data_IF_056378886287
#
_entry.id   IF_056378886287
#
_cell.length_a   1.000
_cell.length_b   1.000
_cell.length_c   1.000
_cell.angle_alpha   90.00
_cell.angle_beta   90.00
_cell.angle_gamma   90.00
#
_symmetry.space_group_name_H-M   'P 1'
#
loop_
_entity.id
_entity.type
_entity.pdbx_description
1 polymer ?
#
# COMPACT_ATOMS: atom_id res chain seq x y z
N UNK A 1 -29.22 23.01 -24.66
CA UNK A 1 -28.35 23.73 -23.11
C UNK A 1 -27.85 22.52 -22.95
N UNK A 2 -26.78 22.48 -22.38
CA UNK A 2 -25.88 21.86 -21.81
C UNK A 2 -26.37 21.65 -20.50
N UNK A 3 -26.81 20.68 -19.56
CA UNK A 3 -26.91 20.40 -18.64
C UNK A 3 -26.13 21.11 -17.50
N UNK A 4 -25.64 21.47 -17.16
CA UNK A 4 -24.83 22.12 -16.04
C UNK A 4 -24.53 21.12 -15.17
N UNK A 5 -23.59 20.86 -14.77
CA UNK A 5 -23.17 19.64 -13.62
C UNK A 5 -23.71 20.00 -12.62
N UNK A 6 -24.20 19.15 -11.99
CA UNK A 6 -24.86 19.00 -10.17
C UNK A 6 -23.94 19.79 -9.29
N UNK A 7 -24.47 20.55 -8.58
CA UNK A 7 -23.58 20.81 -7.30
C UNK A 7 -23.62 20.10 -6.13
N UNK A 8 -22.53 19.31 -6.18
CA UNK A 8 -22.58 18.07 -5.08
C UNK A 8 -21.79 18.34 -3.85
N UNK A 9 -22.04 18.56 -2.54
CA UNK A 9 -21.66 18.60 -1.51
C UNK A 9 -21.55 17.54 -1.04
N UNK A 10 -19.82 16.87 -0.20
CA UNK A 10 -19.91 16.02 1.13
C UNK A 10 -20.19 16.16 2.04
N UNK A 11 -20.46 14.61 2.84
CA UNK A 11 -20.60 14.95 4.29
C UNK A 11 -20.13 13.53 4.93
N UNK A 12 -19.16 13.71 5.74
CA UNK A 12 -18.41 12.84 5.88
C UNK A 12 -18.75 12.40 7.52
N UNK A 13 -19.27 11.04 7.58
CA UNK A 13 -19.43 10.74 9.15
C UNK A 13 -18.94 10.30 9.65
N UNK A 14 -18.22 11.10 11.02
CA UNK A 14 -16.92 10.57 11.36
C UNK A 14 -17.18 10.84 13.09
N UNK A 15 -18.23 10.72 13.35
CA UNK A 15 -18.25 10.84 14.84
C UNK A 15 -18.80 9.82 15.90
N UNK A 16 -18.71 8.44 15.34
CA UNK A 16 -18.56 7.33 15.63
C UNK A 16 -17.69 7.03 16.86
N UNK A 17 -18.45 5.91 17.78
CA UNK A 17 -16.97 6.16 19.32
C UNK A 17 -16.34 4.64 18.98
N UNK A 18 -16.51 3.89 18.19
CA UNK A 18 -15.55 2.72 18.06
C UNK A 18 -15.15 1.80 18.77
N UNK A 19 -16.55 1.72 19.77
CA UNK A 19 -16.51 0.91 20.79
C UNK A 19 -16.28 -0.99 20.54
N UNK A 20 -16.62 -1.14 19.78
CA UNK A 20 -16.17 -2.71 19.33
C UNK A 20 -14.62 -2.93 18.50
N UNK A 21 -14.06 -1.53 18.41
CA UNK A 21 -12.58 -1.54 17.88
C UNK A 21 -11.64 -1.41 19.00
N UNK A 22 -12.22 -0.90 20.12
CA UNK A 22 -11.48 -0.90 21.33
C UNK A 22 -10.57 0.79 21.43
N UNK A 23 -10.72 1.78 20.61
CA UNK A 23 -10.30 2.53 20.70
C UNK A 23 -10.42 3.92 19.71
N UNK A 24 -9.65 4.56 19.04
CA UNK A 24 -10.25 5.67 17.60
C UNK A 24 -10.02 4.75 16.46
N UNK A 25 -10.76 4.28 15.85
CA UNK A 25 -10.49 3.41 14.35
C UNK A 25 -10.22 4.49 13.34
N UNK A 26 -10.84 5.96 13.55
CA UNK A 26 -9.98 6.78 12.74
C UNK A 26 -9.23 7.05 12.36
N UNK A 27 -8.02 6.98 13.82
CA UNK A 27 -7.17 7.07 13.93
C UNK A 27 -5.59 6.26 13.50
N UNK A 28 -6.33 4.73 13.80
CA UNK A 28 -5.58 3.76 12.79
C UNK A 28 -5.62 3.81 11.47
N UNK A 29 -3.48 3.25 11.59
CA UNK A 29 -3.28 3.40 10.08
C UNK A 29 -3.50 2.45 9.09
N UNK A 30 -3.44 2.90 8.44
CA UNK A 30 -3.43 1.91 6.71
C UNK A 30 -2.64 2.41 5.41
N UNK A 31 -1.61 1.62 5.22
CA UNK A 31 -0.41 2.44 3.82
C UNK A 31 0.00 3.55 4.65
N UNK A 32 0.54 3.83 5.70
CA UNK A 32 1.08 4.71 6.48
C UNK A 32 0.43 6.31 7.01
N UNK A 33 -0.82 5.99 6.21
CA UNK A 33 -1.92 6.90 6.50
C UNK A 33 -3.25 6.64 7.33
N UNK A 34 -3.50 7.75 7.98
CA UNK A 34 -4.68 7.42 9.26
C UNK A 34 -6.45 6.98 8.43
N UNK A 35 -6.61 5.85 8.83
CA UNK A 35 -8.28 5.75 8.27
C UNK A 35 -8.89 7.27 7.87
N UNK A 36 -9.36 8.06 8.46
CA UNK A 36 -9.91 9.10 7.92
C UNK A 36 -9.10 10.10 7.02
N UNK A 37 -7.90 10.12 7.53
CA UNK A 37 -6.93 10.93 6.12
C UNK A 37 -7.27 10.24 4.46
N UNK A 38 -7.43 8.59 4.68
CA UNK A 38 -7.82 8.02 3.28
C UNK A 38 -8.81 8.67 2.65
N UNK A 39 -10.10 8.87 3.38
CA UNK A 39 -11.24 8.97 2.75
C UNK A 39 -11.73 10.84 2.56
N UNK A 40 -10.40 11.59 3.32
CA UNK A 40 -10.38 13.14 2.68
C UNK A 40 -9.95 13.07 1.75
N UNK A 41 -8.95 12.42 1.39
CA UNK A 41 -7.64 12.16 0.02
C UNK A 41 -8.73 11.93 -1.15
N UNK A 42 -9.76 10.74 -0.91
CA UNK A 42 -10.01 10.35 -1.80
C UNK A 42 -11.17 11.43 -2.63
N UNK A 43 -11.85 12.06 -1.11
CA UNK A 43 -12.86 13.24 -1.83
C UNK A 43 -12.00 14.12 -2.54
N UNK A 44 -10.89 14.63 -2.28
CA UNK A 44 -10.09 15.74 -2.77
C UNK A 44 -9.75 15.44 -4.02
N UNK A 45 -9.61 14.15 -4.27
CA UNK A 45 -8.85 13.65 -5.70
C UNK A 45 -9.90 13.47 -6.26
N UNK A 46 -11.12 13.44 -6.01
CA UNK A 46 -12.34 13.24 -6.97
C UNK A 46 -12.96 14.90 -6.74
N UNK A 47 -12.14 15.98 -6.68
CA UNK A 47 -12.67 17.17 -6.50
C UNK A 47 -14.22 17.29 -5.81
N UNK A 48 -14.14 16.55 -5.02
CA UNK A 48 -14.84 17.20 -3.56
C UNK A 48 -14.46 17.75 -2.83
N UNK A 49 -14.01 19.07 -3.09
CA UNK A 49 -13.78 20.34 -2.26
C UNK A 49 -14.53 20.29 -1.02
N UNK A 50 -14.34 20.69 0.06
CA UNK A 50 -14.79 21.41 1.16
C UNK A 50 -15.69 20.78 1.60
N UNK A 51 -15.78 19.69 2.01
CA UNK A 51 -16.76 18.56 2.90
C UNK A 51 -16.69 19.07 4.00
N UNK A 52 -18.20 18.66 4.67
CA UNK A 52 -18.41 19.02 5.65
C UNK A 52 -18.07 17.34 6.75
N UNK A 53 -17.59 17.68 7.84
CA UNK A 53 -16.99 16.36 8.29
C UNK A 53 -17.65 16.82 10.17
N UNK A 54 -18.86 15.76 10.18
CA UNK A 54 -19.49 15.44 11.71
C UNK A 54 -18.53 14.80 12.41
N UNK A 55 -18.42 15.09 13.59
CA UNK A 55 -16.99 14.87 14.35
C UNK A 55 -17.89 14.76 15.97
N UNK A 56 -17.21 13.56 16.49
CA UNK A 56 -18.04 13.49 18.55
C UNK A 56 -16.96 14.92 18.47
N UNK A 57 -17.45 15.09 20.41
CA UNK A 57 -16.89 16.03 20.86
C UNK A 57 -15.14 15.55 21.44
N UNK A 58 -15.12 14.57 21.41
CA UNK A 58 -14.04 13.74 22.18
C UNK A 58 -13.12 12.92 21.02
N UNK A 59 -13.70 13.28 19.54
CA UNK A 59 -13.14 12.61 18.67
C UNK A 59 -11.79 13.24 17.84
N UNK A 60 -11.35 12.35 16.96
CA UNK A 60 -10.24 13.19 16.17
C UNK A 60 -9.96 14.20 15.76
N UNK A 61 -10.67 14.76 16.01
CA UNK A 61 -10.54 16.80 15.79
C UNK A 61 -10.06 17.29 16.81
N UNK A 62 -10.50 16.82 17.43
CA UNK A 62 -9.62 17.62 19.03
C UNK A 62 -7.87 17.29 19.14
N UNK A 63 -7.60 16.37 18.54
CA UNK A 63 -6.27 15.79 18.68
C UNK A 63 -5.21 15.58 17.48
N UNK A 64 -5.83 16.86 16.59
CA UNK A 64 -5.62 16.92 14.87
C UNK A 64 -4.15 17.30 14.99
N UNK A 65 -3.12 16.77 15.90
CA UNK A 65 -1.55 16.94 15.01
C UNK A 65 -1.53 15.79 13.56
N UNK A 66 -1.74 16.38 12.79
CA UNK A 66 -1.37 15.37 11.65
C UNK A 66 -2.52 14.70 10.52
N UNK A 67 -3.71 15.72 10.77
CA UNK A 67 -4.42 15.35 9.62
C UNK A 67 -4.90 16.48 8.38
N UNK A 68 -4.67 16.39 7.55
CA UNK A 68 -4.57 17.28 6.59
C UNK A 68 -6.54 17.44 6.39
N UNK A 69 -7.49 18.50 7.20
CA UNK A 69 -8.65 18.37 6.74
C UNK A 69 -9.24 19.24 5.09
N UNK A 70 -8.38 18.99 4.33
CA UNK A 70 -8.82 19.36 3.23
C UNK A 70 -9.67 20.64 3.23
N UNK A 71 -9.61 21.68 3.79
CA UNK A 71 -10.47 22.57 3.74
C UNK A 71 -12.09 22.36 4.30
N UNK A 72 -12.02 21.05 4.56
CA UNK A 72 -12.73 20.87 5.42
C UNK A 72 -13.94 21.36 6.54
N UNK A 73 -15.10 21.56 6.56
CA UNK A 73 -16.15 22.12 7.57
C UNK A 73 -16.45 21.15 8.40
N UNK A 74 -15.52 21.52 9.52
CA UNK A 74 -15.83 20.70 10.97
C UNK A 74 -17.53 21.25 11.68
N UNK A 75 -18.16 19.79 12.14
CA UNK A 75 -18.75 20.00 12.72
C UNK A 75 -19.30 19.01 14.01
N UNK A 76 -19.26 19.71 15.04
CA UNK A 76 -19.50 18.84 16.53
C UNK A 76 -20.63 18.24 16.37
N UNK A 77 -21.01 16.86 16.34
CA UNK A 77 -22.23 16.05 16.80
C UNK A 77 -21.58 16.24 18.65
N UNK A 78 -23.63 16.94 19.48
CA UNK A 78 -23.32 16.80 20.40
C UNK A 78 -23.56 15.81 21.31
N UNK A 79 -24.11 14.60 20.22
CA UNK A 79 -24.70 13.39 21.17
C UNK A 79 -24.65 12.12 19.89
N UNK A 80 -23.70 12.02 19.82
CA UNK A 80 -23.26 10.83 19.08
C UNK A 80 -23.46 9.45 19.09
N UNK A 81 -23.53 9.06 20.93
CA UNK A 81 -24.51 8.32 21.30
C UNK A 81 -25.72 8.24 20.44
N UNK A 82 -26.28 8.92 20.36
CA UNK A 82 -27.80 8.53 19.22
C UNK A 82 -27.52 7.78 18.13
N UNK A 83 -26.52 7.73 17.81
CA UNK A 83 -26.45 6.52 16.72
C UNK A 83 -26.09 7.68 15.35
N UNK A 84 -25.83 7.04 14.75
CA UNK A 84 -25.45 7.12 12.94
C UNK A 84 -26.38 8.40 12.26
N UNK A 85 -27.80 8.24 12.52
CA UNK A 85 -28.67 9.12 11.98
C UNK A 85 -28.36 10.75 12.77
N UNK A 86 -28.20 10.77 13.98
CA UNK A 86 -27.83 12.16 14.81
C UNK A 86 -26.79 13.04 14.05
N UNK A 87 -25.67 11.92 13.13
CA UNK A 87 -24.98 12.64 12.44
C UNK A 87 -24.78 12.91 10.76
N UNK A 88 -25.69 12.00 10.52
CA UNK A 88 -26.57 12.43 9.16
C UNK A 88 -26.94 13.96 9.36
N UNK A 89 -28.32 14.08 10.43
CA UNK A 89 -28.64 14.85 9.93
C UNK A 89 -28.24 15.89 10.11
N UNK A 90 -26.95 16.22 10.97
CA UNK A 90 -26.46 17.23 11.36
C UNK A 90 -25.90 17.85 10.18
N UNK A 91 -25.02 17.03 9.35
CA UNK A 91 -24.44 16.64 8.39
C UNK A 91 -25.11 17.57 7.61
N UNK A 92 -25.97 17.15 6.93
CA UNK A 92 -26.96 17.53 6.26
C UNK A 92 -27.72 18.13 6.45
N UNK A 93 -28.13 19.22 6.98
CA UNK A 93 -28.40 20.20 7.68
C UNK A 93 -27.41 21.49 7.79
N UNK A 94 -26.19 21.29 7.61
CA UNK A 94 -25.49 21.77 7.35
C UNK A 94 -24.43 22.24 5.92
N UNK A 95 -24.88 20.86 5.53
CA UNK A 95 -24.26 21.40 4.00
C UNK A 95 -25.35 21.65 3.28
N UNK A 96 -26.80 22.00 3.94
CA UNK A 96 -27.74 22.75 2.77
C UNK A 96 -27.94 24.59 3.53
N UNK A 97 -26.64 24.22 4.19
CA UNK A 97 -26.36 25.97 4.60
C UNK A 97 -25.59 26.93 3.39
N UNK A 98 -24.49 25.92 2.74
CA UNK A 98 -24.05 26.30 2.15
C UNK A 98 -24.48 27.40 0.92
N UNK A 99 -24.06 28.41 0.55
CA UNK A 99 -23.94 29.72 -0.60
C UNK A 99 -22.95 29.22 -1.51
N UNK A 100 -23.39 28.98 -2.76
CA UNK A 100 -24.80 28.53 -3.26
C UNK A 100 -25.21 27.28 -2.81
N UNK A 101 -26.42 27.05 -2.49
CA UNK A 101 -27.12 25.50 -2.25
C UNK A 101 -26.76 24.45 -3.12
N UNK A 102 -26.26 23.20 -2.77
CA UNK A 102 -25.58 22.02 -3.31
C UNK A 102 -27.65 21.75 -3.95
N UNK A 103 -26.83 20.59 -4.99
CA UNK A 103 -28.13 20.02 -6.01
C UNK A 103 -28.18 18.87 -5.28
N UNK A 104 -27.54 18.49 -4.69
CA UNK A 104 -27.30 16.90 -3.74
C UNK A 104 -26.18 16.80 -2.77
N UNK A 105 -26.54 15.89 -2.19
CA UNK A 105 -25.27 15.62 -0.93
C UNK A 105 -24.51 14.36 -1.06
N UNK A 106 -23.68 14.19 -0.89
CA UNK A 106 -22.94 12.70 -1.11
C UNK A 106 -22.23 12.23 0.83
N UNK A 107 -22.92 11.57 1.01
CA UNK A 107 -22.79 11.22 2.02
C UNK A 107 -21.94 9.82 1.89
N UNK A 108 -20.81 10.07 3.37
CA UNK A 108 -19.64 8.94 3.04
C UNK A 108 -19.03 9.07 4.49
N UNK A 109 -19.10 7.29 4.70
CA UNK A 109 -18.25 6.81 6.05
C UNK A 109 -17.03 7.23 6.40
N UNK A 110 -16.70 7.55 7.35
CA UNK A 110 -15.11 8.20 7.98
C UNK A 110 -14.08 7.28 8.31
N UNK A 111 -15.07 5.72 7.99
CA UNK A 111 -14.11 4.54 8.48
C UNK A 111 -14.13 3.47 7.41
N UNK A 112 -14.27 4.04 6.26
CA UNK A 112 -14.41 3.09 4.69
C UNK A 112 -13.22 3.95 3.95
N UNK A 113 -11.67 3.40 4.46
CA UNK A 113 -10.51 3.75 3.99
C UNK A 113 -10.15 3.69 2.28
N UNK A 114 -11.07 2.59 1.68
CA UNK A 114 -10.90 1.95 0.58
C UNK A 114 -11.81 2.51 -0.22
N UNK A 115 -12.32 3.49 0.09
CA UNK A 115 -13.36 4.54 -1.01
C UNK A 115 -12.51 5.06 -1.85
N UNK A 116 -13.02 5.05 -3.18
CA UNK A 116 -12.04 5.50 -4.37
C UNK A 116 -12.74 6.15 -4.88
N UNK A 117 -11.65 7.82 -5.13
CA UNK A 117 -11.84 8.51 -5.89
C UNK A 117 -12.90 8.81 -7.05
N UNK A 118 -12.55 7.44 -8.03
CA UNK A 118 -13.34 7.41 -9.56
C UNK A 118 -14.96 7.31 -9.43
N UNK A 119 -15.21 6.54 -8.12
CA UNK A 119 -16.56 6.12 -7.70
C UNK A 119 -17.25 7.46 -6.76
N UNK A 120 -16.38 7.87 -6.17
CA UNK A 120 -17.01 9.70 -5.72
C UNK A 120 -16.98 10.64 -6.62
N UNK A 121 -16.16 10.65 -8.14
CA UNK A 121 -16.03 11.85 -9.13
C UNK A 121 -17.43 10.90 -9.80
N UNK A 122 -17.89 9.53 -10.41
CA UNK A 122 -18.57 9.20 -11.15
C UNK A 122 -20.14 9.62 -10.47
N UNK A 123 -20.50 9.31 -8.65
CA UNK A 123 -21.80 9.52 -7.78
C UNK A 123 -21.71 11.30 -8.34
N UNK A 124 -20.79 12.22 -7.99
CA UNK A 124 -20.94 13.45 -7.93
C UNK A 124 -21.46 13.99 -9.39
N UNK A 125 -20.87 13.61 -10.51
CA UNK A 125 -21.36 13.81 -11.97
C UNK A 125 -21.88 13.35 -12.43
N UNK A 126 -23.10 12.33 -12.01
CA UNK A 126 -24.29 11.85 -12.30
C UNK A 126 -25.17 12.87 -12.59
N UNK A 127 -26.30 13.48 -13.73
CA UNK A 127 -27.07 13.63 -13.53
C UNK A 127 -28.23 13.38 -12.49
N UNK A 128 -28.82 14.42 -12.28
CA UNK A 128 -30.25 14.41 -11.32
C UNK A 128 -31.41 13.46 -11.89
N UNK A 129 -32.11 12.82 -10.94
CA UNK A 129 -33.04 11.70 -11.05
C UNK A 129 -34.63 11.96 -10.47
N UNK A 130 -35.28 12.96 -10.48
CA UNK A 130 -35.99 13.14 -9.65
C UNK A 130 -37.15 11.63 -8.54
N UNK A 131 -37.18 10.91 -9.84
CA UNK A 131 -38.00 9.53 -9.71
C UNK A 131 -36.94 9.01 -8.84
N UNK A 132 -35.57 8.53 -9.05
CA UNK A 132 -35.13 7.86 -8.19
C UNK A 132 -33.97 8.77 -7.77
N UNK A 133 -34.35 9.53 -7.01
CA UNK A 133 -33.39 10.54 -5.81
C UNK A 133 -31.98 10.49 -5.12
N UNK A 134 -32.37 8.92 -5.43
CA UNK A 134 -30.82 8.51 -4.53
C UNK A 134 -30.03 7.58 -5.15
N UNK A 135 -28.88 7.48 -5.18
CA UNK A 135 -27.53 6.85 -6.17
C UNK A 135 -26.60 6.23 -4.99
N UNK A 136 -26.45 4.84 -5.52
CA UNK A 136 -25.31 4.76 -4.59
C UNK A 136 -24.75 3.43 -5.38
N UNK A 137 -23.14 3.29 -4.94
CA UNK A 137 -22.74 2.14 -5.48
C UNK A 137 -22.92 0.55 -5.20
N UNK A 138 -22.79 -0.34 -5.87
CA UNK A 138 -23.00 -1.76 -5.60
C UNK A 138 -21.63 -2.86 -6.04
N UNK A 139 -20.70 -3.11 -5.10
CA UNK A 139 -19.68 -3.47 -5.02
C UNK A 139 -20.32 -4.76 -5.14
N UNK A 140 -19.34 -5.66 -5.93
CA UNK A 140 -19.60 -7.46 -6.57
C UNK A 140 -18.89 -8.56 -4.95
N UNK A 141 -20.29 -8.63 -4.55
CA UNK A 141 -20.05 -9.70 -3.17
C UNK A 141 -19.81 -8.73 -1.75
N UNK A 142 -20.37 -7.22 -1.69
CA UNK A 142 -20.83 -7.07 -0.33
C UNK A 142 -21.73 -6.05 -0.48
N UNK A 143 -22.57 -6.29 1.13
CA UNK A 143 -23.81 -5.38 1.11
C UNK A 143 -23.49 -4.36 1.30
N UNK A 144 -22.36 -3.23 1.09
CA UNK A 144 -22.06 -1.82 1.60
C UNK A 144 -22.27 -1.29 0.45
N UNK A 145 -23.29 -0.10 0.82
CA UNK A 145 -23.15 0.78 -0.43
C UNK A 145 -23.17 2.06 -0.18
N UNK A 146 -21.89 2.68 0.41
CA UNK A 146 -21.37 4.08 0.94
C UNK A 146 -20.38 3.90 -0.49
N UNK A 147 -20.35 5.09 -0.89
CA UNK A 147 -20.77 6.54 -0.48
C UNK A 147 -22.09 7.22 -1.50
N UNK A 148 -23.35 7.49 -0.76
CA UNK A 148 -24.46 7.03 -0.85
C UNK A 148 -24.85 8.99 -1.55
N UNK A 149 -25.47 9.08 -2.62
CA UNK A 149 -25.54 10.67 -2.95
C UNK A 149 -27.39 10.54 -3.28
N UNK A 150 -27.46 11.74 -2.25
CA UNK A 150 -29.19 12.08 -2.27
C UNK A 150 -29.67 13.58 -3.09
N UNK A 151 -30.30 13.45 -3.57
CA UNK A 151 -31.12 14.53 -4.31
C UNK A 151 -31.81 15.57 -2.97
N UNK A 152 -31.06 17.06 -3.11
CA UNK A 152 -31.55 17.58 -2.24
C UNK A 152 -33.31 18.22 -2.40
N UNK A 153 -33.84 18.19 -3.41
CA UNK A 153 -34.69 18.60 -3.80
C UNK A 153 -35.93 17.32 -3.66
N UNK A 154 -35.56 16.22 -3.18
CA UNK A 154 -36.54 15.07 -3.30
C UNK A 154 -36.07 13.95 -2.10
N UNK A 155 -34.97 13.71 -1.95
CA UNK A 155 -34.34 12.72 -0.83
C UNK A 155 -34.47 13.20 0.54
N UNK A 156 -35.33 14.90 0.98
CA UNK A 156 -35.07 15.10 2.26
C UNK A 156 -35.81 14.33 3.52
N UNK A 157 -37.31 13.69 2.66
CA UNK A 157 -37.77 13.19 3.42
C UNK A 157 -37.28 11.94 3.88
N UNK A 158 -36.27 11.03 2.75
CA UNK A 158 -35.83 9.84 3.43
C UNK A 158 -34.64 10.05 4.34
N UNK A 159 -34.25 11.38 4.30
CA UNK A 159 -33.31 11.49 5.02
C UNK A 159 -33.76 11.78 6.57
N UNK A 160 -34.65 11.99 6.31
CA UNK A 160 -35.36 12.41 8.25
C UNK A 160 -36.01 11.10 8.56
N UNK A 161 -36.30 10.05 7.65
CA UNK A 161 -36.51 8.72 8.17
C UNK A 161 -35.53 7.86 8.86
N UNK A 162 -34.46 8.28 8.31
CA UNK A 162 -33.29 7.75 8.99
C UNK A 162 -32.97 8.10 10.76
N UNK A 163 -32.82 6.64 11.40
CA UNK A 163 -32.86 6.49 12.17
C UNK A 163 -31.97 5.58 13.16
N UNK A 164 -31.18 5.67 14.29
CA UNK A 164 -30.45 4.86 15.07
C UNK A 164 -28.92 4.63 14.25
N UNK A 165 -28.55 3.54 14.42
CA UNK A 165 -26.77 3.11 14.13
C UNK A 165 -26.82 2.81 12.67
N UNK A 166 -27.80 2.55 12.11
CA UNK A 166 -27.84 1.95 10.42
C UNK A 166 -27.92 3.12 9.50
N UNK A 167 -28.27 4.35 9.71
CA UNK A 167 -27.49 5.44 8.77
C UNK A 167 -28.76 5.37 7.42
N UNK A 168 -28.42 5.54 6.35
CA UNK A 168 -29.06 5.30 5.16
C UNK A 168 -29.46 4.01 4.90
N UNK A 169 -28.65 2.94 5.16
CA UNK A 169 -29.49 1.22 4.86
C UNK A 169 -30.65 1.04 5.43
N UNK A 170 -31.45 1.02 6.19
CA UNK A 170 -32.96 0.97 5.78
C UNK A 170 -33.59 1.51 5.45
N UNK A 171 -33.32 2.55 4.69
CA UNK A 171 -33.85 3.52 4.48
C UNK A 171 -34.09 3.03 2.30
N UNK A 172 -32.84 2.98 2.31
CA UNK A 172 -32.34 2.17 0.73
C UNK A 172 -32.95 0.71 0.66
N UNK A 173 -32.53 -0.31 1.65
CA UNK A 173 -33.70 -1.41 1.48
C UNK A 173 -35.21 -1.40 1.71
N UNK A 174 -35.80 -0.12 2.16
CA UNK A 174 -37.00 0.15 2.66
C UNK A 174 -37.42 0.54 0.97
N UNK A 175 -37.19 0.97 0.14
CA UNK A 175 -37.14 2.27 -0.52
C UNK A 175 -36.37 1.92 -1.92
N UNK A 176 -36.18 0.70 -2.12
CA UNK A 176 -35.21 0.29 -3.70
C UNK A 176 -35.50 0.71 -4.63
N UNK A 177 -37.03 1.46 -5.50
CA UNK A 177 -37.61 1.75 -6.38
C UNK A 177 -37.06 3.22 -6.14
N UNK A 178 -36.47 3.65 -5.32
CA UNK A 178 -35.80 4.96 -5.66
C UNK A 178 -34.43 5.28 -5.50
N UNK A 179 -33.91 4.22 -5.72
CA UNK A 179 -32.57 3.87 -5.62
C UNK A 179 -31.57 3.89 -7.13
N UNK A 180 -30.86 4.58 -7.29
CA UNK A 180 -30.11 4.24 -8.79
C UNK A 180 -28.99 3.44 -8.25
N UNK A 181 -28.75 1.87 -9.10
CA UNK A 181 -26.94 1.72 -9.01
C UNK A 181 -26.40 1.98 -9.67
N UNK A 182 -24.68 2.07 -9.34
CA UNK A 182 -23.77 2.43 -10.31
C UNK A 182 -22.72 1.09 -9.63
N UNK A 183 -22.61 0.01 -10.13
CA UNK A 183 -21.56 -1.46 -10.60
C UNK A 183 -20.34 -0.74 -10.35
N UNK A 184 -20.07 -1.29 -8.98
CA UNK A 184 -18.48 -1.16 -8.70
C UNK A 184 -17.92 -2.21 -8.77
N UNK A 185 -16.76 -2.98 -9.34
CA UNK A 185 -15.52 -3.49 -9.03
C UNK A 185 -14.85 -3.49 -7.61
N UNK A 186 -14.51 -4.27 -7.08
CA UNK A 186 -13.68 -4.12 -5.78
C UNK A 186 -14.50 -4.32 -4.39
N UNK A 187 -14.16 -3.96 -3.13
CA UNK A 187 -14.74 -3.63 -2.14
C UNK A 187 -14.58 -2.24 -1.42
N UNK A 188 -15.22 -1.92 -0.46
CA UNK A 188 -15.49 -0.96 0.31
C UNK A 188 -15.80 -1.09 1.64
N UNK A 189 -14.75 -2.06 2.48
CA UNK A 189 -15.31 -2.45 3.77
C UNK A 189 -15.14 -1.16 4.90
N UNK A 190 -16.10 -1.30 6.05
CA UNK A 190 -15.94 -0.73 7.22
C UNK A 190 -14.88 -0.96 8.55
N UNK A 191 -14.23 -0.24 8.33
CA UNK A 191 -13.22 -0.66 9.84
C UNK A 191 -13.96 -0.96 11.24
N UNK A 192 -14.45 -1.75 11.48
CA UNK A 192 -15.36 -1.80 12.83
C UNK A 192 -14.71 -2.16 14.33
N UNK A 193 -13.26 -3.51 13.42
CA UNK A 193 -12.73 -4.29 14.59
C UNK A 193 -11.67 -4.22 14.27
N UNK A 194 -10.16 -4.76 14.75
CA UNK A 194 -8.75 -5.13 14.60
C UNK A 194 -9.21 -5.96 13.36
N UNK A 195 -9.90 -6.82 13.34
CA UNK A 195 -9.79 -8.01 12.40
C UNK A 195 -10.53 -7.28 10.96
N UNK A 196 -11.25 -6.17 10.98
CA UNK A 196 -11.63 -5.39 9.81
C UNK A 196 -10.79 -4.75 9.31
N UNK A 197 -9.24 -3.65 9.88
CA UNK A 197 -8.63 -3.17 10.19
C UNK A 197 -7.35 -3.58 9.48
N UNK A 198 -7.48 -4.70 9.82
CA UNK A 198 -6.16 -5.91 9.05
C UNK A 198 -6.34 -6.53 7.76
N UNK A 199 -7.63 -6.70 7.68
CA UNK A 199 -8.32 -7.02 5.95
C UNK A 199 -8.05 -5.83 5.14
N UNK A 200 -8.51 -4.90 5.54
CA UNK A 200 -8.22 -3.38 4.66
C UNK A 200 -6.95 -3.22 4.44
N UNK A 201 -6.58 -3.54 5.71
CA UNK A 201 -4.78 -3.41 5.04
C UNK A 201 -4.51 -4.26 4.14
N UNK A 202 -5.14 -5.52 3.88
CA UNK A 202 -4.37 -6.17 3.44
C UNK A 202 -5.24 -6.47 1.51
N UNK A 203 -6.14 -5.42 1.98
CA UNK A 203 -6.93 -5.08 0.34
C UNK A 203 -6.01 -3.70 -0.04
N UNK A 204 -5.68 -3.10 0.83
CA UNK A 204 -5.04 -1.75 0.27
C UNK A 204 -3.69 -1.90 -0.37
N UNK A 205 -3.13 -3.11 0.60
CA UNK A 205 -1.67 -3.51 -0.45
C UNK A 205 -1.81 -3.88 -1.33
N UNK A 206 -2.74 -4.95 -1.57
CA UNK A 206 -3.06 -5.66 -3.17
C UNK A 206 -3.80 -5.06 -4.03
N UNK A 207 -4.52 -4.29 -3.75
CA UNK A 207 -4.71 -3.00 -4.51
C UNK A 207 -3.76 -2.03 -5.00
N UNK A 208 -2.67 -1.96 -4.24
CA UNK A 208 -1.59 -0.96 -5.11
C UNK A 208 -0.77 -1.91 -5.85
N UNK A 209 -0.68 -3.12 -5.68
CA UNK A 209 0.45 -3.91 -6.38
C UNK A 209 -0.31 -4.15 -7.78
N UNK A 210 -1.58 -4.86 -7.82
CA UNK A 210 -2.18 -4.35 -8.67
C UNK A 210 -2.63 -3.35 -9.78
N UNK A 211 -2.59 -1.83 -9.42
CA UNK A 211 -2.59 -1.03 -9.95
C UNK A 211 -1.16 -0.54 -10.46
N UNK A 212 0.17 -1.42 -10.05
CA UNK A 212 1.04 -0.69 -10.32
C UNK A 212 1.11 -1.80 -11.53
N UNK A 213 1.05 -2.94 -11.35
CA UNK A 213 1.25 -4.08 -12.16
C UNK A 213 0.28 -3.68 -14.08
N UNK A 214 -1.02 -3.35 -13.33
CA UNK A 214 -1.83 -2.95 -14.48
C UNK A 214 -1.20 -1.82 -15.33
N UNK A 215 -0.47 -0.80 -14.38
CA UNK A 215 0.17 0.63 -15.41
C UNK A 215 0.88 0.09 -16.01
N UNK A 216 2.24 -1.05 -15.83
CA UNK A 216 3.09 -1.37 -16.35
C UNK A 216 2.68 -2.13 -17.66
N UNK A 217 1.76 -3.00 -17.32
CA UNK A 217 1.50 -3.89 -18.46
C UNK A 217 0.74 -3.01 -19.69
N UNK A 218 0.04 -1.54 -19.14
CA UNK A 218 -0.80 -0.99 -20.57
C UNK A 218 1.01 -0.27 -20.90
N UNK A 219 1.91 0.06 -20.11
CA UNK A 219 2.77 1.28 -20.98
C UNK A 219 3.75 0.48 -21.46
N UNK A 220 4.43 -0.63 -20.74
CA UNK A 220 5.95 -1.44 -21.42
C UNK A 220 5.95 -1.40 -22.66
N UNK A 221 7.02 -0.92 -23.38
CA UNK A 221 7.57 -1.56 -24.59
C UNK A 221 8.03 -3.02 -24.75
N UNK A 222 8.57 -3.22 -24.04
CA UNK A 222 9.33 -4.90 -23.89
C UNK A 222 8.68 -5.74 -22.86
N UNK A 223 8.64 -7.14 -23.84
CA UNK A 223 7.76 -8.27 -22.50
C UNK A 223 8.42 -8.26 -21.62
N UNK A 224 7.98 -9.02 -19.96
CA UNK A 224 8.94 -9.26 -19.75
C UNK A 224 9.98 -10.95 -19.98
N UNK A 225 10.50 -10.75 -19.65
CA UNK A 225 11.75 -12.32 -19.75
C UNK A 225 11.20 -12.78 -19.14
N UNK A 226 10.92 -14.71 -18.93
CA UNK A 226 11.03 -15.47 -18.32
C UNK A 226 11.67 -15.61 -17.23
N UNK A 227 12.64 -15.11 -16.90
CA UNK A 227 13.78 -14.90 -15.39
C UNK A 227 13.86 -13.04 -15.50
N UNK A 228 12.98 -12.51 -15.23
CA UNK A 228 13.62 -11.00 -15.15
C UNK A 228 15.22 -10.53 -14.50
N UNK A 229 15.69 -11.30 -14.18
CA UNK A 229 17.10 -11.14 -13.35
C UNK A 229 18.20 -11.43 -14.03
N UNK A 230 17.66 -12.52 -14.93
CA UNK A 230 18.99 -13.07 -15.81
C UNK A 230 19.71 -12.58 -16.38
N UNK A 231 19.68 -11.21 -16.95
CA UNK A 231 20.40 -10.21 -17.62
C UNK A 231 20.87 -9.22 -16.58
N UNK A 232 21.48 -9.10 -15.26
CA UNK A 232 21.66 -8.49 -14.36
C UNK A 232 22.18 -9.08 -13.12
N UNK A 233 21.59 -10.61 -13.09
CA UNK A 233 22.43 -11.47 -11.56
C UNK A 233 23.39 -11.22 -10.94
N UNK A 234 24.70 -10.80 -12.14
CA UNK A 234 26.34 -10.36 -11.77
C UNK A 234 26.20 -9.00 -10.71
N UNK A 235 25.42 -8.13 -11.04
CA UNK A 235 24.85 -6.81 -10.76
C UNK A 235 24.70 -7.19 -9.07
N UNK A 236 24.17 -8.39 -8.56
CA UNK A 236 23.11 -8.91 -7.03
C UNK A 236 24.50 -9.24 -6.51
N UNK A 237 25.65 -9.53 -7.04
CA UNK A 237 26.81 -10.07 -6.34
C UNK A 237 27.48 -9.72 -5.11
N UNK A 238 27.70 -9.44 -4.23
CA UNK A 238 28.30 -8.83 -3.32
C UNK A 238 29.50 -9.67 -2.47
N UNK A 239 30.30 -9.08 -1.94
CA UNK A 239 31.21 -9.60 -1.35
C UNK A 239 30.81 -9.83 0.07
N UNK A 240 30.82 -11.41 0.55
CA UNK A 240 30.36 -11.90 1.95
C UNK A 240 31.25 -11.22 3.41
N UNK A 241 32.06 -11.01 2.47
CA UNK A 241 33.29 -10.66 4.12
C UNK A 241 33.19 -8.92 4.05
N UNK A 242 32.28 -8.48 3.60
CA UNK A 242 32.34 -7.14 3.13
C UNK A 242 32.33 -6.17 4.61
N UNK A 243 32.61 -4.73 4.69
CA UNK A 243 32.58 -4.06 5.79
C UNK A 243 31.97 -3.03 5.42
N UNK A 244 31.38 -2.32 6.95
CA UNK A 244 30.66 -0.93 6.76
C UNK A 244 29.40 -1.13 5.72
N UNK A 245 28.35 -2.30 6.39
CA UNK A 245 27.56 -2.45 5.52
C UNK A 245 26.09 -2.43 6.72
N UNK A 246 25.83 -0.75 7.01
CA UNK A 246 25.16 -1.22 8.51
C UNK A 246 23.92 -2.07 8.61
N UNK A 247 23.10 -2.53 7.19
CA UNK A 247 22.16 -3.14 7.47
C UNK A 247 22.30 -4.99 7.83
N UNK A 248 24.06 -5.02 7.11
CA UNK A 248 24.23 -6.79 7.54
C UNK A 248 24.55 -6.67 8.96
N UNK A 249 25.34 -5.63 9.16
CA UNK A 249 25.62 -5.37 10.77
C UNK A 249 24.12 -5.09 11.64
N UNK A 250 23.31 -4.53 11.22
CA UNK A 250 22.19 -4.42 12.31
C UNK A 250 21.52 -6.26 11.95
N UNK A 251 21.43 -6.79 10.69
CA UNK A 251 20.95 -8.21 10.86
C UNK A 251 21.84 -9.34 12.07
N UNK A 252 23.99 -9.44 12.01
CA UNK A 252 24.06 -9.57 12.60
C UNK A 252 23.58 -10.19 13.80
N UNK A 253 22.79 -8.50 14.80
CA UNK A 253 23.07 -8.17 15.82
C UNK A 253 22.03 -9.76 16.34
N UNK A 254 20.73 -10.02 15.43
CA UNK A 254 20.11 -11.05 15.33
C UNK A 254 20.34 -12.21 15.44
N UNK A 255 21.99 -12.67 14.70
CA UNK A 255 22.26 -14.08 14.44
C UNK A 255 23.09 -14.45 15.97
N UNK A 256 22.82 -15.92 16.20
CA UNK A 256 23.31 -16.94 16.97
C UNK A 256 23.90 -17.62 16.27
N UNK A 257 24.87 -18.54 16.51
CA UNK A 257 25.64 -19.48 16.19
C UNK A 257 25.45 -20.69 15.84
N UNK A 258 24.15 -21.10 16.58
CA UNK A 258 23.46 -22.16 16.48
C UNK A 258 22.23 -22.27 15.73
N UNK A 259 21.48 -21.10 14.84
CA UNK A 259 20.51 -20.83 14.44
C UNK A 259 20.28 -21.43 13.22
N UNK A 260 19.27 -21.70 12.98
CA UNK A 260 19.04 -21.95 11.15
C UNK A 260 17.95 -20.69 10.85
N UNK A 261 18.57 -20.17 9.62
CA UNK A 261 17.79 -19.01 9.30
C UNK A 261 17.09 -19.41 8.04
N UNK A 262 15.78 -19.00 7.45
CA UNK A 262 15.21 -19.21 6.41
C UNK A 262 15.45 -17.13 5.67
N UNK A 263 16.17 -17.45 4.33
CA UNK A 263 16.32 -16.38 3.62
C UNK A 263 15.23 -16.13 2.41
N UNK A 264 13.94 -15.65 2.97
CA UNK A 264 12.94 -15.69 1.20
C UNK A 264 13.32 -14.90 0.52
N UNK A 265 13.38 -15.06 -0.98
CA UNK A 265 13.80 -14.42 -1.90
C UNK A 265 14.98 -14.08 -1.79
N UNK A 266 16.02 -14.74 -1.66
CA UNK A 266 17.53 -15.04 -0.96
C UNK A 266 18.49 -14.11 -2.65
N UNK A 267 18.05 -14.35 -3.47
CA UNK A 267 18.48 -13.55 -4.76
C UNK A 267 19.65 -14.11 -4.99
N UNK A 268 20.88 -13.65 -5.53
CA UNK A 268 22.15 -14.06 -5.57
C UNK A 268 23.28 -13.70 -4.43
N UNK A 269 22.21 -13.64 -2.69
CA UNK A 269 22.79 -13.77 -1.44
C UNK A 269 23.45 -12.99 -0.79
N UNK A 270 22.99 -11.99 -1.31
CA UNK A 270 23.81 -10.45 -0.46
C UNK A 270 23.64 -10.56 1.07
N UNK A 271 22.37 -10.97 1.67
CA UNK A 271 22.47 -11.44 2.81
C UNK A 271 22.67 -13.17 3.49
N UNK A 272 22.39 -13.55 2.50
CA UNK A 272 22.82 -14.92 2.76
C UNK A 272 24.08 -15.33 2.89
N UNK A 273 24.56 -15.03 2.17
CA UNK A 273 26.27 -15.62 2.10
C UNK A 273 26.63 -15.02 3.55
N UNK A 274 26.55 -13.62 3.92
CA UNK A 274 27.65 -13.38 5.02
C UNK A 274 26.84 -13.59 6.74
N UNK A 275 25.93 -13.64 6.39
CA UNK A 275 25.34 -14.72 7.68
C UNK A 275 24.94 -16.42 7.16
N UNK A 276 25.67 -16.82 6.61
CA UNK A 276 26.29 -18.42 6.81
C UNK A 276 27.56 -18.20 7.33
N UNK A 277 28.39 -17.03 7.25
CA UNK A 277 29.30 -17.24 8.25
C UNK A 277 29.23 -16.89 9.75
N UNK A 278 28.15 -16.51 10.45
CA UNK A 278 27.13 -16.14 11.64
C UNK A 278 26.66 -17.25 12.42
N UNK A 279 26.12 -18.00 11.35
CA UNK A 279 24.85 -19.01 11.56
C UNK A 279 25.15 -20.58 11.64
N UNK A 280 24.42 -21.41 12.08
CA UNK A 280 24.43 -22.88 11.76
C UNK A 280 24.46 -23.38 10.46
N UNK A 281 23.64 -22.55 9.49
CA UNK A 281 23.22 -22.52 8.70
C UNK A 281 21.72 -22.13 7.98
N UNK A 282 21.75 -21.29 6.96
CA UNK A 282 21.25 -20.92 5.52
C UNK A 282 20.28 -21.59 5.08
N UNK A 283 18.80 -21.55 4.67
CA UNK A 283 18.20 -22.10 3.77
C UNK A 283 17.54 -21.11 2.96
N UNK A 284 18.37 -20.65 1.63
CA UNK A 284 18.18 -19.72 0.73
C UNK A 284 17.01 -19.70 -0.69
N UNK A 285 15.65 -19.67 -0.41
CA UNK A 285 14.43 -19.18 -1.20
C UNK A 285 14.99 -18.44 -2.44
N UNK A 286 14.77 -18.97 -3.64
CA UNK A 286 14.47 -17.66 -4.66
C UNK A 286 13.82 -18.54 -6.31
N UNK A 287 12.59 -17.88 -6.34
CA UNK A 287 11.97 -17.84 -7.89
C UNK A 287 13.10 -18.11 -9.06
N UNK A 288 14.03 -17.18 -9.01
CA UNK A 288 14.88 -16.55 -10.18
C UNK A 288 16.15 -17.74 -9.95
N UNK A 289 16.18 -18.93 -11.36
CA UNK A 289 17.43 -19.57 -11.26
C UNK A 289 18.54 -18.76 -11.61
N UNK A 290 18.40 -17.62 -12.07
CA UNK A 290 20.01 -16.98 -12.74
C UNK A 290 20.48 -16.36 -11.04
N UNK A 291 19.71 -15.91 -9.88
CA UNK A 291 20.21 -15.34 -8.60
C UNK A 291 20.66 -16.33 -7.92
N UNK A 292 20.11 -18.05 -8.24
CA UNK A 292 20.73 -18.93 -7.29
C UNK A 292 21.73 -19.67 -7.94
N UNK A 293 21.79 -19.53 -9.50
CA UNK A 293 23.64 -20.06 -9.68
C UNK A 293 24.45 -19.15 -9.78
N UNK A 294 24.26 -17.70 -9.54
CA UNK A 294 25.03 -16.92 -8.77
C UNK A 294 25.12 -16.63 -7.67
N UNK A 295 24.44 -16.96 -6.69
CA UNK A 295 24.48 -17.53 -5.10
C UNK A 295 25.52 -18.87 -5.05
N UNK A 296 25.08 -19.88 -5.69
CA UNK A 296 25.76 -21.35 -5.75
C UNK A 296 27.84 -20.92 -6.38
N UNK A 297 27.59 -20.09 -7.48
CA UNK A 297 28.76 -19.69 -7.37
C UNK A 297 29.96 -19.05 -6.74
N UNK A 298 29.38 -18.17 -5.84
CA UNK A 298 29.50 -17.26 -5.09
C UNK A 298 29.67 -18.26 -3.33
N UNK A 299 28.97 -18.92 -3.32
CA UNK A 299 29.82 -20.40 -2.51
C UNK A 299 30.74 -20.93 -2.71
N UNK A 300 30.61 -21.23 -3.98
CA UNK A 300 31.79 -22.41 -3.86
C UNK A 300 33.08 -21.30 -3.65
N UNK A 301 33.03 -19.88 -4.50
CA UNK A 301 34.18 -19.08 -4.41
C UNK A 301 34.63 -18.44 -3.28
N UNK A 302 33.52 -18.16 -2.17
CA UNK A 302 33.95 -18.02 -0.94
C UNK A 302 33.61 -19.08 0.20
N UNK A 303 34.00 -20.38 -0.32
CA UNK A 303 33.80 -21.71 0.58
C UNK A 303 32.66 -21.60 1.56
N UNK A 304 31.73 -21.10 1.15
CA UNK A 304 30.56 -21.37 2.02
C UNK A 304 29.77 -22.97 1.47
N UNK A 305 29.59 -23.23 2.32
CA UNK A 305 28.81 -24.97 2.60
C UNK A 305 27.40 -25.07 3.07
N UNK A 306 27.24 -23.73 4.07
CA UNK A 306 26.08 -23.76 4.78
C UNK A 306 24.84 -23.36 4.67
N UNK A 307 24.40 -23.58 3.25
CA UNK A 307 23.10 -22.84 2.68
C UNK A 307 22.49 -23.56 1.36
N UNK A 308 21.43 -24.34 1.90
CA UNK A 308 20.73 -24.98 0.35
C UNK A 308 20.04 -23.82 -0.02
N UNK A 309 20.43 -23.58 -1.11
CA UNK A 309 19.71 -23.40 -2.43
C UNK A 309 18.07 -23.73 -3.01
N UNK A 310 17.42 -23.42 -2.89
CA UNK A 310 16.20 -23.98 -3.07
C UNK A 310 15.21 -23.39 -3.96
N UNK A 311 15.10 -23.42 -5.90
CA UNK A 311 14.48 -23.11 -6.50
C UNK A 311 13.19 -22.66 -5.86
N UNK A 312 12.39 -22.07 -5.42
CA UNK A 312 11.03 -21.90 -5.58
C UNK A 312 10.30 -20.13 -5.20
N UNK A 313 8.91 -20.85 -5.36
CA UNK A 313 8.39 -19.43 -5.06
C UNK A 313 7.34 -19.28 -3.75
N UNK A 314 7.85 -18.16 -2.76
CA UNK A 314 7.00 -18.29 -1.50
C UNK A 314 5.55 -17.91 -1.21
N UNK A 315 4.77 -18.52 -0.71
CA UNK A 315 4.99 -19.17 0.12
C UNK A 315 4.30 -21.09 -0.67
N UNK A 316 3.99 -20.93 -1.88
CA UNK A 316 3.70 -22.26 -3.17
C UNK A 316 4.39 -23.13 -3.09
N UNK A 317 5.95 -23.20 -2.61
CA UNK A 317 7.57 -23.79 -2.33
C UNK A 317 6.85 -25.15 -1.21
N UNK A 318 6.09 -24.69 -0.12
CA UNK A 318 5.55 -25.50 1.20
C UNK A 318 4.85 -26.49 0.41
N UNK A 319 4.03 -26.56 -0.85
CA UNK A 319 3.07 -27.43 -0.99
C UNK A 319 3.51 -28.42 -1.75
N UNK A 320 5.09 -28.10 -2.16
CA UNK A 320 5.83 -29.12 -2.95
C UNK A 320 6.98 -29.48 -2.62
N UNK A 321 7.70 -29.04 -2.03
CA UNK A 321 8.86 -29.87 -1.15
C UNK A 321 8.60 -30.13 -0.24
N UNK A 322 8.52 -31.31 0.34
CA UNK A 322 8.56 -32.09 1.64
C UNK A 322 9.44 -31.71 2.66
N UNK A 323 10.63 -32.07 2.04
CA UNK A 323 12.12 -32.15 2.71
C UNK A 323 12.23 -30.45 3.53
N UNK A 324 11.67 -29.57 2.68
CA UNK A 324 11.76 -28.06 3.40
C UNK A 324 10.86 -28.44 4.52
N UNK A 325 9.58 -28.61 4.31
CA UNK A 325 8.33 -28.40 5.35
C UNK A 325 8.85 -29.39 6.43
N UNK A 326 9.56 -30.49 5.86
CA UNK A 326 10.01 -31.39 7.89
C UNK A 326 11.06 -30.77 8.46
N UNK A 327 11.20 -29.60 7.90
CA UNK A 327 12.71 -28.82 8.70
C UNK A 327 12.41 -27.03 9.16
N UNK A 328 10.77 -27.14 9.15
CA UNK A 328 10.91 -25.89 9.60
C UNK A 328 9.72 -26.06 11.13
N UNK A 329 9.42 -25.61 12.18
CA UNK A 329 9.69 -24.26 11.90
C UNK A 329 11.05 -24.16 11.75
N UNK A 330 12.11 -22.82 11.52
CA UNK A 330 13.71 -22.25 11.65
C UNK A 330 13.38 -21.26 12.74
N UNK A 331 14.18 -20.70 13.10
CA UNK A 331 14.89 -20.27 14.41
C UNK A 331 14.48 -18.55 13.95
N UNK A 332 15.22 -18.17 12.78
CA UNK A 332 14.37 -16.67 11.87
C UNK A 332 14.21 -17.11 10.33
N UNK A 333 13.10 -16.45 10.65
CA UNK A 333 12.71 -16.05 9.07
C UNK A 333 13.27 -14.50 7.92
N UNK A 334 13.78 -14.58 6.92
CA UNK A 334 14.32 -13.34 6.79
C UNK A 334 13.59 -12.68 5.28
N UNK A 335 12.91 -11.99 5.06
CA UNK A 335 12.71 -10.85 3.84
C UNK A 335 13.89 -10.09 3.45
N UNK A 336 14.76 -10.15 2.40
CA UNK A 336 15.03 -8.53 2.36
C UNK A 336 14.91 -7.96 1.06
N UNK A 337 14.62 -6.72 0.80
CA UNK A 337 14.01 -6.06 -0.04
C UNK A 337 12.86 -6.96 -1.09
N UNK A 338 12.07 -8.07 -0.57
CA UNK A 338 11.23 -8.89 -1.45
C UNK A 338 9.77 -8.43 -0.34
N UNK A 339 8.83 -9.02 -1.09
CA UNK A 339 7.01 -8.33 -0.70
C UNK A 339 6.95 -7.17 -1.50
N UNK A 340 7.33 -6.26 -1.82
CA UNK A 340 6.93 -4.82 -2.22
C UNK A 340 5.33 -4.95 -3.18
N UNK A 341 6.05 -6.56 -4.24
CA UNK A 341 5.34 -6.72 -5.75
C UNK A 341 4.36 -8.03 -5.53
N UNK A 342 3.70 -8.74 -3.94
CA UNK A 342 3.26 -9.55 -3.70
C UNK A 342 2.02 -8.81 -3.64
N UNK A 343 0.93 -9.25 -4.14
CA UNK A 343 -0.55 -8.93 -3.67
C UNK A 343 -1.32 -9.52 -2.91
N UNK A 344 -0.89 -10.99 -2.70
CA UNK A 344 -1.35 -11.76 -1.36
C UNK A 344 -0.55 -11.38 -0.05
N UNK A 345 -0.62 -10.16 0.21
CA UNK A 345 0.89 -10.15 1.70
C UNK A 345 0.49 -10.81 2.79
N UNK A 346 -0.78 -11.05 3.21
CA UNK A 346 -1.65 -11.56 4.09
C UNK A 346 -0.86 -12.93 4.34
N UNK A 347 -1.14 -13.45 3.64
CA UNK A 347 -0.85 -15.17 3.21
C UNK A 347 0.70 -15.69 3.53
N UNK A 348 1.12 -14.10 2.45
CA UNK A 348 2.92 -14.43 2.56
C UNK A 348 3.27 -14.45 3.41
N UNK A 349 3.13 -13.46 5.08
CA UNK A 349 3.67 -13.18 5.94
C UNK A 349 3.19 -14.21 7.04
N UNK A 350 2.03 -15.11 6.95
CA UNK A 350 1.40 -15.84 7.92
C UNK A 350 1.90 -16.70 7.52
N UNK A 351 2.41 -16.96 6.28
CA UNK A 351 3.58 -18.60 5.99
C UNK A 351 5.09 -18.41 6.30
N UNK A 352 5.05 -17.28 5.82
CA UNK A 352 6.86 -16.84 7.04
C UNK A 352 6.60 -16.28 8.60
N UNK A 353 5.57 -16.52 9.50
CA UNK A 353 5.52 -16.77 10.62
C UNK A 353 5.19 -18.00 10.91
N UNK A 354 4.85 -18.63 10.49
CA UNK A 354 4.61 -20.79 10.33
C UNK A 354 5.58 -21.21 10.44
N UNK A 355 6.74 -20.59 9.69
CA UNK A 355 8.08 -21.21 9.42
C UNK A 355 9.06 -20.50 10.51
N UNK A 356 8.83 -20.19 11.39
CA UNK A 356 9.66 -19.13 12.34
C UNK A 356 9.38 -19.54 14.03
N UNK A 357 10.16 -20.12 14.85
CA UNK A 357 9.58 -20.12 15.92
C UNK A 357 10.42 -19.08 17.27
N UNK A 358 11.18 -18.07 16.15
CA UNK A 358 12.05 -16.63 17.41
C UNK A 358 11.50 -15.70 16.42
N UNK A 359 11.66 -15.48 15.59
CA UNK A 359 11.98 -14.15 15.47
C UNK A 359 11.52 -13.78 13.83
N UNK A 360 10.36 -13.28 13.32
CA UNK A 360 10.70 -12.62 11.75
C UNK A 360 11.34 -11.49 11.44
N UNK A 361 12.15 -11.36 10.82
CA UNK A 361 12.79 -9.86 10.26
C UNK A 361 12.47 -9.23 8.90
N UNK A 362 12.36 -8.30 8.55
CA UNK A 362 12.10 -7.48 7.14
C UNK A 362 13.41 -6.73 7.08
N UNK A 363 13.82 -6.57 5.94
CA UNK A 363 14.88 -5.03 5.28
C UNK A 363 13.90 -4.62 4.53
N UNK A 364 13.37 -3.61 4.63
CA UNK A 364 12.59 -2.78 3.59
C UNK A 364 12.62 -1.02 3.77
N UNK A 365 12.63 -0.84 2.30
CA UNK A 365 13.03 0.49 2.20
C UNK A 365 11.55 1.16 2.37
N UNK A 366 11.55 2.84 2.67
CA UNK A 366 10.83 3.61 2.86
C UNK A 366 9.49 3.91 1.56
N UNK A 367 10.28 3.53 0.37
CA UNK A 367 9.80 3.42 -0.88
C UNK A 367 10.46 2.02 -1.51
N UNK A 368 9.68 1.85 -2.38
CA UNK A 368 10.07 -0.05 -3.16
C UNK A 368 11.71 0.43 -3.95
N UNK A 369 12.33 -0.13 -4.20
CA UNK A 369 13.61 -0.01 -4.83
C UNK A 369 12.99 0.44 -6.45
N UNK A 370 12.31 0.20 -7.18
CA UNK A 370 11.77 0.85 -7.95
C UNK A 370 11.38 2.60 -7.96
N UNK A 371 11.54 3.07 -7.02
CA UNK A 371 10.92 4.76 -7.21
C UNK A 371 12.51 4.99 -7.58
N UNK A 372 13.40 4.75 -7.21
CA UNK A 372 14.85 5.18 -7.72
C UNK A 372 14.71 6.17 -8.95
N UNK A 373 13.67 5.00 -10.10
CA UNK A 373 13.08 5.46 -11.50
C UNK A 373 11.83 6.18 -11.74
N UNK A 374 11.20 6.32 -10.49
CA UNK A 374 10.10 7.51 -10.45
C UNK A 374 10.25 8.22 -11.12
N UNK A 375 10.88 8.97 -11.34
CA UNK A 375 11.30 10.53 -11.95
C UNK A 375 11.34 10.85 -13.37
N UNK A 376 11.61 9.20 -14.00
CA UNK A 376 11.79 9.49 -15.17
C UNK A 376 10.05 9.18 -15.76
N UNK A 377 9.03 8.61 -15.31
CA UNK A 377 8.14 8.38 -15.81
C UNK A 377 7.24 9.03 -16.06
N UNK A 378 6.87 10.29 -15.52
CA UNK A 378 5.77 11.43 -16.31
C UNK A 378 6.73 11.55 -17.63
N UNK A 379 7.70 12.48 -17.39
CA UNK A 379 8.33 12.69 -18.81
C UNK A 379 8.72 11.40 -20.24
N UNK A 380 8.76 10.21 -19.83
CA UNK A 380 8.74 9.36 -20.49
C UNK A 380 7.13 8.68 -20.63
N UNK A 381 6.30 8.60 -19.83
CA UNK A 381 4.46 7.95 -19.96
C UNK A 381 3.44 8.74 -19.77
N UNK A 382 3.81 9.75 -19.91
CA UNK A 382 3.07 11.11 -19.70
C UNK A 382 1.86 11.30 -18.07
N UNK A 383 2.47 10.28 -17.68
CA UNK A 383 1.70 9.99 -15.67
C UNK A 383 2.79 9.51 -15.09
N UNK A 384 1.87 9.85 -13.62
CA UNK A 384 3.33 9.46 -12.54
C UNK A 384 3.07 7.92 -12.01
N UNK A 385 3.91 7.56 -11.80
CA UNK A 385 4.11 5.78 -11.63
C UNK A 385 3.27 5.47 -10.29
N UNK A 386 2.49 4.29 -9.99
CA UNK A 386 1.59 3.88 -8.95
C UNK A 386 2.74 3.14 -8.28
N UNK A 387 2.85 3.94 -7.56
CA UNK A 387 3.71 3.48 -6.17
C UNK A 387 3.74 2.11 -5.42
N UNK A 388 4.40 1.18 -5.44
CA UNK A 388 4.35 -0.20 -4.70
C UNK A 388 4.33 -0.03 -3.35
N UNK A 389 3.82 -0.90 -2.38
CA UNK A 389 3.36 -0.32 -0.93
C UNK A 389 4.81 -0.53 -0.02
N UNK A 390 5.16 -0.22 0.42
CA UNK A 390 6.70 -0.14 1.42
C UNK A 390 6.90 -0.52 2.53
N UNK A 391 8.16 -0.12 3.43
CA UNK A 391 7.79 0.19 4.79
C UNK A 391 6.53 0.24 5.86
N UNK A 392 6.29 1.44 5.27
CA UNK A 392 5.17 2.05 6.56
C UNK A 392 3.86 1.07 6.13
N UNK A 393 3.94 0.70 4.86
CA UNK A 393 2.31 -0.05 4.72
C UNK A 393 2.75 -1.49 5.53
N UNK A 394 4.10 -1.82 5.18
CA UNK A 394 4.08 -3.38 6.27
C UNK A 394 3.83 -3.25 7.61
N UNK A 395 4.44 -2.44 7.92
CA UNK A 395 4.12 -1.92 9.87
C UNK A 395 2.89 -1.94 10.01
N UNK A 396 2.02 -0.87 9.45
CA UNK A 396 0.81 -1.10 9.35
C UNK A 396 -0.08 -1.94 9.08
N UNK A 397 0.22 -2.67 8.44
CA UNK A 397 -0.26 -4.40 8.36
C UNK A 397 0.00 -5.23 9.59
N UNK A 398 1.34 -5.17 10.01
CA UNK A 398 1.64 -6.13 10.98
C UNK A 398 0.94 -5.45 12.63
N UNK A 399 1.11 -4.23 12.52
CA UNK A 399 0.54 -3.80 13.41
C UNK A 399 -0.98 -3.88 13.55
N UNK A 400 -2.26 -3.97 12.36
CA UNK A 400 -3.31 -4.14 12.29
C UNK A 400 -3.57 -5.54 12.47
N UNK A 401 -2.64 -6.68 12.32
CA UNK A 401 -2.62 -8.14 12.50
C UNK A 401 -2.58 -8.59 14.20
N UNK A 402 -2.33 -7.46 15.17
CA UNK A 402 -2.21 -7.31 16.16
C UNK A 402 -0.60 -7.98 16.43
N UNK A 403 0.38 -7.61 15.69
CA UNK A 403 1.90 -7.82 15.74
C UNK A 403 2.43 -6.51 16.28
N UNK A 404 3.40 -6.53 17.22
CA UNK A 404 3.96 -5.15 17.56
C UNK A 404 5.89 -5.17 17.12
N UNK A 405 5.74 -4.43 15.83
CA UNK A 405 7.18 -4.85 15.34
C UNK A 405 7.89 -3.82 16.25
N UNK A 406 9.11 -4.07 15.95
CA UNK A 406 9.82 -2.99 15.98
C UNK A 406 10.39 -2.29 14.82
N UNK A 407 10.83 -1.18 14.60
CA UNK A 407 11.52 -0.72 13.67
C UNK A 407 12.83 -0.10 13.88
N UNK A 408 14.04 -0.50 13.19
CA UNK A 408 15.29 -0.16 13.35
C UNK A 408 15.79 0.85 11.89
N UNK A 409 15.25 2.35 12.11
CA UNK A 409 15.72 3.04 10.80
C UNK A 409 17.49 3.53 10.60
N UNK A 410 17.67 2.74 9.58
CA UNK A 410 19.52 2.06 9.12
C UNK A 410 19.18 2.94 8.19
N UNK A 411 20.55 3.89 8.13
CA UNK A 411 20.99 5.38 7.14
C UNK A 411 21.41 3.93 6.03
N UNK A 412 21.25 4.87 5.10
CA UNK A 412 21.61 3.94 3.39
C UNK A 412 22.30 5.60 2.96
N UNK A 413 23.36 5.23 2.01
CA UNK A 413 23.92 6.25 1.15
C UNK A 413 22.71 5.88 -0.03
N UNK A 414 22.91 6.97 -0.99
CA UNK A 414 22.18 7.39 -2.11
C UNK A 414 23.27 5.83 -2.81
N UNK A 415 22.70 5.28 -3.78
CA UNK A 415 22.76 4.57 -4.28
C UNK A 415 23.67 5.00 -5.59
N UNK A 416 25.13 4.08 -5.33
CA UNK A 416 26.48 4.97 -6.71
C UNK A 416 26.12 3.89 -7.47
N UNK A 417 26.69 3.98 -8.38
CA UNK A 417 27.48 3.15 -9.78
C UNK A 417 28.74 3.65 -10.09
N UNK A 418 28.88 2.33 -10.67
CA UNK A 418 30.86 2.73 -11.02
C UNK A 418 30.62 3.23 -12.00
N UNK A 419 29.56 3.39 -13.08
CA UNK A 419 29.74 3.97 -14.21
C UNK A 419 28.07 4.34 -14.49
N UNK A 420 27.94 5.10 -15.52
CA UNK A 420 26.31 5.09 -16.72
C UNK A 420 26.55 4.24 -17.24
N UNK A 421 27.14 3.37 -17.79
CA UNK A 421 26.92 1.80 -18.42
C UNK A 421 25.92 1.13 -17.54
N UNK A 422 25.75 1.03 -16.11
CA UNK A 422 25.41 0.45 -15.21
C UNK A 422 23.97 1.15 -14.74
N UNK A 423 24.05 2.04 -14.73
CA UNK A 423 22.89 3.57 -14.46
C UNK A 423 21.82 2.60 -15.95
N UNK A 424 22.23 2.79 -17.06
CA UNK A 424 21.26 2.85 -17.89
C UNK A 424 20.05 1.96 -18.24
N UNK A 425 20.71 0.63 -18.08
CA UNK A 425 20.48 -1.19 -17.92
C UNK A 425 19.12 -1.06 -16.78
N UNK A 426 19.51 -0.58 -15.57
CA UNK A 426 18.58 -0.04 -14.23
C UNK A 426 17.67 0.57 -14.65
N UNK A 427 17.89 2.24 -15.10
CA UNK A 427 16.76 2.66 -15.74
C UNK A 427 15.65 2.15 -16.95
N UNK A 428 16.19 2.28 -17.67
CA UNK A 428 15.70 1.20 -18.63
C UNK A 428 14.75 0.34 -18.21
N UNK A 429 15.02 -0.52 -17.23
CA UNK A 429 14.24 -1.83 -17.28
C UNK A 429 13.34 -1.14 -15.94
N UNK A 430 13.67 -0.61 -14.97
CA UNK A 430 12.24 0.09 -14.43
C UNK A 430 11.62 1.13 -14.92
N UNK A 431 11.94 1.33 -16.25
CA UNK A 431 10.65 2.39 -16.97
C UNK A 431 10.01 1.24 -18.30
N UNK A 432 10.61 0.19 -18.04
CA UNK A 432 9.87 -0.85 -19.05
C UNK A 432 10.40 -0.48 -21.29
N UNK A 433 10.88 0.40 -21.03
CA UNK A 433 11.04 1.19 -22.69
C UNK A 433 12.08 0.26 -23.50
N UNK A 434 12.01 -0.39 -24.53
CA UNK A 434 12.43 -1.00 -25.38
C UNK A 434 13.76 -0.19 -25.88
N UNK A 435 15.08 -0.34 -25.99
CA UNK A 435 16.41 -0.44 -26.72
C UNK A 435 16.05 0.25 -28.12
N UNK A 436 16.13 1.74 -28.29
CA UNK A 436 16.51 2.21 -29.69
C UNK A 436 14.96 2.89 -30.02
N UNK A 437 14.07 2.73 -28.75
CA UNK A 437 12.50 3.50 -29.00
C UNK A 437 12.36 5.02 -28.62
N UNK A 438 11.63 5.44 -29.06
CA UNK A 438 11.85 6.99 -29.01
C UNK A 438 11.37 7.40 -26.86
N UNK A 439 10.83 6.25 -26.56
CA UNK A 439 10.99 6.79 -25.28
C UNK A 439 12.38 6.18 -24.70
N UNK A 440 13.07 5.29 -25.36
CA UNK A 440 14.52 5.14 -24.67
C UNK A 440 15.43 6.38 -24.74
N UNK A 441 15.36 6.64 -26.14
CA UNK A 441 16.17 8.05 -26.38
C UNK A 441 15.62 8.86 -25.77
N UNK A 442 14.34 9.73 -25.26
CA UNK A 442 14.13 10.47 -24.06
C UNK A 442 14.97 10.07 -22.94
N UNK A 443 14.61 9.03 -22.08
CA UNK A 443 15.16 8.65 -20.96
C UNK A 443 16.51 8.76 -20.99
N UNK A 444 17.25 8.17 -22.41
CA UNK A 444 18.56 8.71 -22.36
C UNK A 444 19.12 10.06 -22.40
N UNK A 445 18.44 10.93 -23.18
CA UNK A 445 18.51 12.67 -22.99
C UNK A 445 18.30 12.79 -20.97
N UNK A 446 17.32 12.11 -20.33
CA UNK A 446 17.26 12.46 -19.04
C UNK A 446 18.60 11.86 -18.51
N UNK A 447 19.10 10.92 -18.74
CA UNK A 447 20.07 9.98 -18.29
C UNK A 447 21.07 11.55 -18.21
N UNK A 448 21.29 12.10 -19.30
CA UNK A 448 22.46 13.05 -19.49
C UNK A 448 22.35 14.35 -18.72
N UNK A 449 21.18 14.45 -18.54
CA UNK A 449 20.40 15.87 -17.69
C UNK A 449 20.88 15.64 -16.35
N UNK A 450 20.65 14.13 -15.65
CA UNK A 450 20.42 13.83 -14.31
C UNK A 450 21.42 13.20 -13.73
N UNK A 451 22.20 12.59 -14.14
CA UNK A 451 23.99 11.81 -13.64
C UNK A 451 24.95 12.82 -13.34
N UNK A 452 25.48 12.38 -12.56
CA UNK A 452 25.90 13.25 -12.07
C UNK A 452 27.10 12.36 -11.38
N UNK A 453 28.64 13.12 -11.55
CA UNK A 453 29.66 12.50 -10.20
C UNK A 453 29.62 12.59 -9.16
N UNK A 454 30.13 11.30 -8.64
CA UNK A 454 30.56 11.36 -7.22
C UNK A 454 31.81 11.50 -7.00
N UNK A 455 31.88 12.03 -5.94
CA UNK A 455 33.54 12.15 -5.23
C UNK A 455 34.60 11.07 -5.37
N UNK A 456 33.75 9.98 -5.20
CA UNK A 456 34.70 9.19 -4.54
C UNK A 456 34.70 7.97 -6.75
N UNK A 457 34.57 8.80 -7.37
CA UNK A 457 34.63 8.57 -8.87
C UNK A 457 34.01 7.29 -9.63
N UNK A 458 32.10 7.83 -8.66
CA UNK A 458 31.03 6.61 -9.50
C UNK A 458 30.19 8.16 -9.63
N UNK A 459 28.97 7.25 -10.27
CA UNK A 459 28.06 8.72 -10.55
C UNK A 459 26.82 7.99 -9.44
N UNK A 460 25.69 8.96 -9.98
CA UNK A 460 24.68 8.86 -8.94
C UNK A 460 23.18 9.54 -9.73
N UNK A 461 22.03 9.32 -9.28
CA UNK A 461 21.02 10.45 -10.22
C UNK A 461 20.61 11.20 -8.94
N UNK A 462 20.88 12.56 -9.31
CA UNK A 462 20.40 13.97 -8.86
C UNK A 462 19.39 14.51 -8.51
N UNK A 463 18.10 13.31 -9.37
CA UNK A 463 17.28 13.97 -9.03
C UNK A 463 16.27 12.22 -7.65
N UNK A 464 17.40 11.55 -7.51
CA UNK A 464 16.65 10.03 -6.90
C UNK A 464 16.76 10.63 -5.69
N UNK A 465 15.58 10.76 -4.84
CA UNK A 465 16.01 10.83 -3.11
C UNK A 465 16.63 9.28 -2.67
N UNK A 466 17.44 9.74 -1.02
CA UNK A 466 18.36 8.49 -0.88
C UNK A 466 16.86 7.70 -0.16
N UNK A 467 17.20 6.87 0.04
CA UNK A 467 16.35 5.52 0.21
C UNK A 467 16.93 5.17 1.40
N UNK A 468 15.81 5.67 2.33
CA UNK A 468 16.38 4.95 3.77
C UNK A 468 15.96 3.68 4.04
N UNK A 469 16.73 2.72 4.95
CA UNK A 469 16.23 1.38 5.03
C UNK A 469 15.36 1.34 6.09
N UNK A 470 14.59 0.66 6.84
CA UNK A 470 14.06 -0.16 7.93
C UNK A 470 14.47 -1.71 8.07
N UNK A 471 14.57 -1.59 9.53
CA UNK A 471 15.32 -3.22 9.92
C UNK A 471 13.61 -3.28 10.41
N UNK A 472 12.58 -4.51 10.33
CA UNK A 472 11.49 -4.72 11.04
C UNK A 472 11.78 -6.06 11.68
N UNK A 473 11.45 -6.28 13.09
CA UNK A 473 11.67 -7.46 13.87
C UNK A 473 10.32 -7.55 14.56
N UNK A 474 9.65 -8.55 14.32
CA UNK A 474 8.54 -9.44 15.35
C UNK A 474 8.59 -10.80 15.59
N UNK A 475 7.60 -11.07 16.79
CA UNK A 475 7.99 -12.52 16.96
C UNK A 475 6.46 -12.93 16.64
N UNK A 476 6.71 -14.22 15.77
CA UNK A 476 5.47 -14.74 15.27
C UNK A 476 4.33 -14.85 15.92
N UNK A 477 3.29 -15.55 15.81
CA UNK A 477 1.97 -15.48 16.11
C UNK A 477 1.63 -16.48 17.14
#
# INVERSE_FOLDING_TARGET
MDAQAPRVRAVVLAAGAGARFGGHKLEARVDGRRVLQLVLDALAEAGADDPVVVVAPDGPARTTEGLDWRHAELVVNPEPGRGLSSSLHLGWRTALESDPRPDAVLVVLGDQPLVRADVVRALASAPTDEARPILAPRYGGSEAHNPVRAEVATAGRLIDDAVGDRGLGPVLAKHPDLVRWLDVEGDNPDVDTAADLAHVAELAWGDRVRRNREQVDRLREAPDGADFYASVSSIFRDDPDRAGDPVLDALRRHARSGDTWLDIGAGAGRYALPLARAVRRVIAIDPSGSMLGALRESMTEHRIDNIDAIDGRWPAILDVEADLTRELPVDVSLIAHVGYDVEAIGPFVEAMERACRRECVAVLMERSPASLAEPFWPPIHGESRVALPALAAFVDLLTARGRMPTVEMVESRSRQWASRAEVEPFVRRQTWVEPGSAKHRRMVELLDEWLVDTPEGGVELAVAEPLRVGLVTWQPA
#
